data_IF_754656542298
#
_entry.id   IF_754656542298
#
_cell.length_a   1.000
_cell.length_b   1.000
_cell.length_c   1.000
_cell.angle_alpha   90.00
_cell.angle_beta   90.00
_cell.angle_gamma   90.00
#
_symmetry.space_group_name_H-M   'P 1'
#
loop_
_entity.id
_entity.type
_entity.pdbx_description
1 polymer ?
#
# COMPACT_ATOMS: atom_id res chain seq x y z
N UNK A 1 -12.18 -75.44 4.34
CA UNK A 1 -11.91 -73.82 3.25
C UNK A 1 -10.36 -74.03 3.58
N UNK A 2 -9.79 -72.90 2.98
CA UNK A 2 -8.26 -72.82 3.97
C UNK A 2 -8.39 -71.18 4.85
N UNK A 3 -7.86 -71.65 5.64
CA UNK A 3 -7.99 -70.57 7.01
C UNK A 3 -7.82 -69.12 6.68
N UNK A 4 -7.34 -68.20 5.52
CA UNK A 4 -7.15 -67.09 4.90
C UNK A 4 -8.68 -66.81 4.71
N UNK A 5 -9.50 -67.64 4.21
CA UNK A 5 -10.79 -67.22 3.65
C UNK A 5 -11.43 -66.85 4.60
N UNK A 6 -11.61 -68.04 5.71
CA UNK A 6 -12.34 -67.62 6.41
C UNK A 6 -12.42 -66.38 7.41
N UNK A 7 -11.31 -65.65 7.44
CA UNK A 7 -11.09 -64.45 8.06
C UNK A 7 -11.85 -63.34 7.26
N UNK A 8 -11.52 -62.91 6.08
CA UNK A 8 -12.33 -62.15 5.08
C UNK A 8 -13.81 -62.68 5.06
N UNK A 9 -14.39 -63.95 5.21
CA UNK A 9 -16.25 -63.57 5.34
C UNK A 9 -16.79 -64.01 6.58
N UNK A 10 -16.03 -64.11 7.74
CA UNK A 10 -16.25 -64.10 9.20
C UNK A 10 -16.24 -61.93 9.64
N UNK A 11 -16.05 -61.34 8.43
CA UNK A 11 -16.21 -60.13 9.13
C UNK A 11 -17.48 -59.56 8.21
N UNK A 12 -18.02 -59.61 7.05
CA UNK A 12 -19.51 -60.09 6.24
C UNK A 12 -20.56 -61.12 7.64
N UNK A 13 -19.86 -61.87 8.08
CA UNK A 13 -20.94 -62.82 8.66
C UNK A 13 -21.11 -62.20 10.37
N UNK A 14 -20.62 -60.78 10.71
CA UNK A 14 -21.06 -59.74 11.30
C UNK A 14 -21.87 -58.76 10.77
N UNK A 15 -21.73 -58.03 9.20
CA UNK A 15 -22.99 -57.39 9.10
C UNK A 15 -24.12 -58.08 8.76
N UNK A 16 -24.26 -59.23 8.93
CA UNK A 16 -25.62 -60.18 8.38
C UNK A 16 -26.11 -60.12 6.96
N UNK A 17 -25.04 -59.71 6.33
CA UNK A 17 -25.26 -59.72 4.60
C UNK A 17 -24.78 -61.05 3.87
N UNK A 18 -24.67 -62.30 4.73
CA UNK A 18 -24.07 -63.36 4.27
C UNK A 18 -24.95 -64.13 3.80
N UNK A 19 -25.23 -64.93 2.21
CA UNK A 19 -25.99 -65.69 1.73
C UNK A 19 -25.91 -67.11 3.04
N UNK A 20 -27.18 -68.11 2.50
CA UNK A 20 -27.25 -69.01 3.71
C UNK A 20 -26.08 -70.23 3.67
N UNK A 21 -26.03 -70.43 2.33
CA UNK A 21 -25.25 -71.35 2.10
C UNK A 21 -23.78 -71.24 2.37
N UNK A 22 -23.07 -69.95 2.10
CA UNK A 22 -21.83 -69.63 2.65
C UNK A 22 -21.77 -69.51 4.30
N UNK A 23 -22.35 -69.31 4.94
CA UNK A 23 -22.83 -68.97 6.41
C UNK A 23 -22.65 -70.83 7.16
N UNK A 24 -23.32 -71.90 6.34
CA UNK A 24 -23.30 -73.25 6.77
C UNK A 24 -21.80 -73.85 6.62
N UNK A 25 -21.06 -73.30 5.64
CA UNK A 25 -20.01 -73.43 5.29
C UNK A 25 -18.98 -73.15 6.45
N UNK A 26 -19.02 -71.56 6.84
CA UNK A 26 -18.13 -71.19 7.97
C UNK A 26 -18.51 -72.08 8.87
N UNK A 27 -19.71 -71.92 9.51
CA UNK A 27 -19.98 -73.04 10.77
C UNK A 27 -19.81 -74.01 10.96
N UNK A 28 -19.33 -74.99 9.78
CA UNK A 28 -18.91 -76.26 9.43
C UNK A 28 -17.55 -75.76 9.58
N UNK A 29 -16.94 -75.06 9.20
CA UNK A 29 -15.30 -74.94 9.65
C UNK A 29 -15.20 -74.17 11.12
N UNK A 30 -15.63 -73.43 11.61
CA UNK A 30 -15.46 -73.01 12.96
C UNK A 30 -15.49 -74.63 13.64
N UNK A 31 -16.49 -75.66 13.88
CA UNK A 31 -16.41 -76.78 14.30
C UNK A 31 -15.31 -77.55 14.36
N UNK A 32 -14.71 -77.41 12.89
CA UNK A 32 -13.51 -78.15 12.61
C UNK A 32 -12.32 -77.62 12.93
N UNK A 33 -11.85 -76.22 12.81
CA UNK A 33 -10.67 -75.65 13.55
C UNK A 33 -11.08 -74.78 14.62
N UNK A 34 -10.36 -74.90 15.52
CA UNK A 34 -9.70 -74.52 17.08
C UNK A 34 -9.33 -72.99 16.52
N UNK A 35 -8.24 -72.77 15.72
CA UNK A 35 -7.96 -71.45 15.76
C UNK A 35 -9.01 -70.32 15.23
N UNK A 36 -9.72 -70.81 14.16
CA UNK A 36 -10.95 -70.14 13.60
C UNK A 36 -11.99 -69.99 15.18
N UNK A 37 -12.62 -71.15 15.99
CA UNK A 37 -13.40 -70.97 17.19
C UNK A 37 -12.56 -69.54 18.05
N UNK A 38 -11.35 -69.78 18.44
CA UNK A 38 -10.64 -68.93 19.16
C UNK A 38 -10.55 -67.13 18.75
N UNK A 39 -10.43 -67.25 16.89
CA UNK A 39 -10.72 -65.36 16.77
C UNK A 39 -12.35 -65.06 16.86
N UNK A 40 -13.42 -66.05 16.69
CA UNK A 40 -14.45 -66.12 16.80
C UNK A 40 -14.97 -65.27 18.37
N UNK A 41 -14.61 -66.40 19.03
CA UNK A 41 -14.44 -66.06 20.40
C UNK A 41 -14.35 -64.49 20.75
N UNK A 42 -12.38 -64.01 20.15
CA UNK A 42 -12.45 -62.66 20.11
C UNK A 42 -13.36 -61.47 19.90
N UNK A 43 -13.40 -62.08 18.77
CA UNK A 43 -14.90 -60.93 18.10
C UNK A 43 -15.98 -60.63 19.00
N UNK A 44 -16.22 -61.90 19.20
CA UNK A 44 -17.56 -61.63 20.00
C UNK A 44 -17.57 -61.06 21.94
N UNK A 45 -16.52 -61.36 22.19
CA UNK A 45 -15.84 -60.24 23.75
C UNK A 45 -15.65 -58.97 23.09
N UNK A 46 -15.24 -58.01 21.79
CA UNK A 46 -15.06 -57.37 21.40
C UNK A 46 -16.06 -56.79 21.10
N UNK A 47 -17.51 -57.24 20.47
CA UNK A 47 -18.29 -56.71 20.55
C UNK A 47 -19.62 -56.29 21.72
N UNK A 48 -19.27 -57.60 22.76
CA UNK A 48 -20.08 -56.90 23.81
C UNK A 48 -19.14 -56.09 25.02
N UNK A 49 -17.82 -55.90 24.83
CA UNK A 49 -17.37 -54.16 24.76
C UNK A 49 -17.23 -53.27 24.75
N UNK A 50 -18.05 -53.17 23.32
CA UNK A 50 -17.79 -52.08 22.25
C UNK A 50 -19.92 -52.07 22.59
N UNK A 51 -20.62 -52.80 22.88
CA UNK A 51 -22.57 -52.31 23.48
C UNK A 51 -22.22 -51.85 24.57
N UNK A 52 -21.35 -52.15 25.66
CA UNK A 52 -21.21 -51.20 26.87
C UNK A 52 -20.64 -50.18 26.86
N UNK A 53 -19.80 -49.77 25.28
CA UNK A 53 -19.36 -48.52 25.18
C UNK A 53 -20.09 -47.79 25.59
N UNK A 54 -20.27 -46.09 26.01
CA UNK A 54 -21.16 -45.21 26.70
C UNK A 54 -20.39 -43.88 26.02
N UNK A 55 -20.58 -42.85 24.79
CA UNK A 55 -19.84 -41.66 24.54
C UNK A 55 -19.89 -41.02 25.72
N UNK A 56 -18.59 -41.10 26.63
CA UNK A 56 -18.56 -39.90 27.36
C UNK A 56 -18.00 -38.90 26.99
N UNK A 57 -18.74 -37.58 26.95
CA UNK A 57 -18.67 -36.17 26.99
C UNK A 57 -17.08 -35.84 26.83
N UNK A 58 -16.80 -35.80 26.14
CA UNK A 58 -14.98 -35.03 26.01
C UNK A 58 -15.10 -34.06 26.98
N UNK A 59 -14.36 -33.29 27.87
CA UNK A 59 -14.37 -32.49 28.63
C UNK A 59 -14.30 -31.09 27.85
N UNK A 60 -14.71 -29.97 28.62
CA UNK A 60 -14.65 -28.66 27.24
C UNK A 60 -13.73 -27.93 26.61
N UNK A 61 -12.77 -28.71 26.72
CA UNK A 61 -11.07 -28.18 26.52
C UNK A 61 -10.76 -28.65 24.87
N UNK A 62 -11.67 -29.52 24.79
CA UNK A 62 -11.46 -30.04 22.94
C UNK A 62 -12.64 -29.53 22.04
N UNK A 63 -12.35 -28.17 22.42
CA UNK A 63 -12.86 -27.16 20.85
C UNK A 63 -12.43 -27.42 19.69
N UNK A 64 -12.14 -28.46 19.34
CA UNK A 64 -11.75 -28.69 18.09
C UNK A 64 -13.10 -29.26 17.53
N UNK A 65 -13.75 -29.67 17.96
CA UNK A 65 -15.54 -30.51 17.19
C UNK A 65 -16.51 -29.68 17.39
N UNK A 66 -16.47 -29.00 18.67
CA UNK A 66 -17.39 -27.88 18.57
C UNK A 66 -16.96 -26.49 17.20
N UNK A 67 -16.06 -26.25 16.63
CA UNK A 67 -15.36 -25.16 15.76
C UNK A 67 -15.99 -25.70 15.04
N UNK A 68 -15.84 -27.07 14.25
CA UNK A 68 -16.70 -27.90 12.89
C UNK A 68 -17.76 -27.63 12.96
N UNK A 69 -18.38 -28.27 14.11
CA UNK A 69 -20.07 -28.11 13.83
C UNK A 69 -20.40 -26.82 14.02
N UNK A 70 -19.93 -25.94 14.23
CA UNK A 70 -20.71 -24.44 13.88
C UNK A 70 -20.47 -24.37 12.68
N UNK A 71 -19.32 -24.43 12.33
CA UNK A 71 -18.66 -24.41 10.46
C UNK A 71 -20.22 -25.27 9.46
N UNK A 72 -20.61 -26.46 9.75
CA UNK A 72 -21.31 -27.66 9.32
C UNK A 72 -22.30 -27.57 9.97
N UNK A 73 -23.45 -27.48 10.34
CA UNK A 73 -24.64 -26.88 11.14
C UNK A 73 -26.01 -25.85 10.30
N UNK A 74 -26.64 -26.52 9.71
CA UNK A 74 -27.98 -25.61 9.24
C UNK A 74 -28.60 -25.99 10.00
N UNK A 75 -29.67 -24.64 10.27
CA UNK A 75 -29.48 -24.30 11.64
C UNK A 75 -30.94 -24.99 12.14
N UNK A 76 -30.99 -25.44 13.05
CA UNK A 76 -32.17 -25.92 13.60
C UNK A 76 -33.07 -24.69 14.57
N UNK A 77 -33.91 -24.88 14.12
CA UNK A 77 -35.16 -23.55 14.30
C UNK A 77 -36.12 -24.57 15.54
N UNK A 78 -35.32 -24.71 16.35
CA UNK A 78 -36.61 -24.85 17.98
C UNK A 78 -36.14 -24.03 18.89
N UNK A 79 -36.19 -22.17 17.93
CA UNK A 79 -36.13 -21.52 19.81
C UNK A 79 -36.82 -20.12 18.87
N UNK A 80 -37.65 -19.91 18.19
CA UNK A 80 -38.53 -18.83 17.79
C UNK A 80 -39.21 -18.16 18.57
N UNK A 81 -40.05 -19.05 19.48
CA UNK A 81 -41.08 -18.24 20.15
C UNK A 81 -40.48 -17.77 21.76
N UNK A 82 -39.15 -18.50 22.16
CA UNK A 82 -38.18 -17.85 23.45
C UNK A 82 -37.60 -16.98 22.62
N UNK A 83 -37.18 -17.09 21.45
CA UNK A 83 -36.01 -15.87 21.01
C UNK A 83 -36.51 -14.76 21.06
N UNK A 84 -37.75 -14.47 20.50
CA UNK A 84 -38.74 -13.51 20.32
C UNK A 84 -39.26 -12.78 21.77
N UNK A 85 -38.81 -13.74 22.88
CA UNK A 85 -39.54 -12.82 24.11
C UNK A 85 -37.76 -12.37 24.69
N UNK A 86 -36.74 -12.67 24.46
CA UNK A 86 -35.37 -12.17 24.62
C UNK A 86 -35.19 -10.78 24.14
N UNK A 87 -36.02 -10.26 22.93
CA UNK A 87 -35.68 -9.28 22.39
C UNK A 87 -36.77 -8.23 22.79
N UNK A 88 -37.71 -8.47 23.74
CA UNK A 88 -38.45 -7.07 24.64
C UNK A 88 -37.61 -6.62 25.43
N UNK A 89 -36.70 -6.74 26.12
CA UNK A 89 -36.06 -6.29 26.91
C UNK A 89 -34.93 -5.05 26.04
N UNK A 90 -34.21 -5.52 24.81
CA UNK A 90 -33.79 -5.02 23.94
C UNK A 90 -34.16 -3.80 22.94
N UNK A 91 -35.84 -4.28 22.63
CA UNK A 91 -36.28 -3.17 22.24
C UNK A 91 -37.01 -2.40 22.61
N UNK A 92 -37.29 -2.17 23.81
CA UNK A 92 -37.48 -1.43 24.89
C UNK A 92 -36.21 -0.04 25.13
N UNK A 93 -35.00 -0.55 25.76
CA UNK A 93 -33.90 -0.01 25.91
C UNK A 93 -33.40 0.90 24.67
N UNK A 94 -34.10 0.07 23.25
CA UNK A 94 -33.79 0.96 22.01
C UNK A 94 -35.06 2.00 22.18
N UNK A 95 -35.88 2.03 22.20
CA UNK A 95 -37.13 3.03 22.00
C UNK A 95 -36.74 3.97 23.01
N UNK A 96 -36.18 3.52 24.75
CA UNK A 96 -35.84 4.29 25.49
C UNK A 96 -34.92 5.32 25.04
N UNK A 97 -33.51 4.78 24.23
CA UNK A 97 -32.72 5.33 23.78
C UNK A 97 -32.95 6.27 22.42
N UNK A 98 -33.88 6.12 21.74
CA UNK A 98 -34.04 6.61 21.08
C UNK A 98 -35.12 7.69 21.16
N UNK A 99 -35.83 7.47 22.06
CA UNK A 99 -36.75 8.73 22.82
C UNK A 99 -35.92 10.01 23.46
N UNK A 100 -34.36 9.44 23.92
CA UNK A 100 -33.53 10.54 24.43
C UNK A 100 -32.23 10.84 23.30
N UNK A 101 -32.30 10.17 22.27
CA UNK A 101 -31.54 10.84 20.95
C UNK A 101 -32.33 11.87 20.66
N UNK A 102 -33.89 11.88 20.33
CA UNK A 102 -34.63 12.67 19.98
C UNK A 102 -35.78 13.48 20.80
N UNK A 103 -35.49 13.63 22.13
CA UNK A 103 -35.62 14.58 23.07
C UNK A 103 -37.48 14.87 23.01
N UNK A 104 -38.35 13.86 22.78
CA UNK A 104 -39.04 13.59 22.71
C UNK A 104 -39.94 14.59 24.03
N UNK A 105 -40.81 15.39 23.45
CA UNK A 105 -41.50 16.39 24.84
C UNK A 105 -42.85 15.94 24.04
N UNK A 106 -43.25 15.46 25.04
CA UNK A 106 -44.71 15.00 25.08
C UNK A 106 -46.15 15.99 26.15
N UNK A 107 -46.67 16.73 25.41
CA UNK A 107 -47.41 17.60 26.22
C UNK A 107 -48.51 16.73 25.84
N UNK A 108 -49.41 16.41 26.57
CA UNK A 108 -51.21 16.66 26.63
C UNK A 108 -51.70 17.20 26.90
N UNK A 109 -52.97 17.88 26.05
CA UNK A 109 -53.68 18.91 26.48
C UNK A 109 -54.56 18.41 25.31
N UNK A 110 -55.80 18.66 26.22
CA UNK A 110 -57.25 18.08 26.53
C UNK A 110 -57.95 17.36 24.71
N UNK A 111 -57.65 18.23 23.77
CA UNK A 111 -58.04 18.38 22.88
C UNK A 111 -57.15 17.89 21.33
N UNK A 112 -56.32 17.35 21.43
CA UNK A 112 -54.89 17.58 20.10
C UNK A 112 -53.78 17.10 21.34
N UNK A 113 -53.30 15.51 20.85
CA UNK A 113 -52.47 14.77 21.01
C UNK A 113 -51.33 14.75 19.84
N UNK A 114 -50.45 16.24 20.07
CA UNK A 114 -49.32 16.56 19.02
C UNK A 114 -47.75 15.72 19.69
N UNK A 115 -47.25 15.08 18.52
CA UNK A 115 -45.72 14.83 19.29
C UNK A 115 -45.33 15.53 18.05
N UNK A 116 -44.28 16.77 18.50
CA UNK A 116 -43.66 17.61 18.37
C UNK A 116 -42.03 16.85 18.58
N UNK A 117 -40.86 16.98 17.78
CA UNK A 117 -40.00 16.43 17.71
C UNK A 117 -38.69 17.64 17.79
N UNK A 118 -38.14 17.97 18.26
CA UNK A 118 -37.14 18.85 18.25
C UNK A 118 -37.09 19.84 18.91
N UNK A 119 -36.97 20.70 20.27
CA UNK A 119 -36.92 21.94 20.51
C UNK A 119 -36.85 22.91 19.90
N UNK A 120 -37.57 23.87 18.95
CA UNK A 120 -37.31 25.08 18.23
C UNK A 120 -36.93 26.09 18.94
N UNK A 121 -36.36 26.25 20.33
CA UNK A 121 -35.74 27.11 20.83
C UNK A 121 -34.50 26.49 20.48
N UNK A 122 -34.30 25.51 20.96
CA UNK A 122 -32.59 25.11 20.81
C UNK A 122 -32.18 25.21 19.43
N UNK A 123 -32.69 24.88 18.46
CA UNK A 123 -32.16 25.15 17.47
C UNK A 123 -31.85 26.46 16.98
N UNK A 124 -32.42 27.25 17.32
CA UNK A 124 -32.27 28.95 17.01
C UNK A 124 -31.24 29.44 18.24
N UNK A 125 -30.95 29.12 19.14
CA UNK A 125 -30.09 29.27 20.03
C UNK A 125 -28.72 28.55 19.74
N UNK A 126 -28.74 27.75 19.12
CA UNK A 126 -27.45 26.48 18.02
C UNK A 126 -26.91 27.10 17.11
N UNK A 127 -28.37 27.87 15.85
CA UNK A 127 -27.84 28.43 14.94
C UNK A 127 -26.87 29.91 15.29
N UNK A 128 -27.45 30.03 16.45
CA UNK A 128 -27.15 31.39 16.67
C UNK A 128 -25.31 31.64 17.38
N UNK A 129 -25.18 30.44 18.21
CA UNK A 129 -23.92 29.92 18.45
C UNK A 129 -22.91 29.47 17.67
N UNK A 130 -23.64 29.11 16.24
CA UNK A 130 -22.68 28.86 15.07
C UNK A 130 -22.44 30.04 14.54
N UNK A 131 -23.35 31.16 14.13
CA UNK A 131 -23.16 32.45 13.51
C UNK A 131 -21.64 32.72 14.34
N UNK A 132 -21.81 33.33 15.62
CA UNK A 132 -20.93 33.86 16.36
C UNK A 132 -19.78 33.32 16.38
N UNK A 133 -19.74 31.64 16.34
CA UNK A 133 -18.31 30.67 16.11
C UNK A 133 -17.85 30.98 14.87
N UNK A 134 -18.51 31.05 13.39
CA UNK A 134 -18.36 31.26 12.33
C UNK A 134 -17.31 32.67 11.59
N UNK A 135 -18.53 33.59 12.79
CA UNK A 135 -17.73 35.06 12.73
C UNK A 135 -16.13 35.16 12.91
N UNK A 136 -16.34 34.55 14.45
CA UNK A 136 -15.14 34.61 15.12
C UNK A 136 -13.93 33.77 14.27
N UNK A 137 -14.20 32.60 13.68
CA UNK A 137 -13.19 32.04 13.00
C UNK A 137 -12.98 32.96 11.86
N UNK A 138 -13.88 33.57 11.27
CA UNK A 138 -13.43 34.25 9.41
C UNK A 138 -12.37 35.37 10.16
N UNK A 139 -12.48 36.49 11.19
CA UNK A 139 -11.75 37.08 11.72
C UNK A 139 -10.75 36.71 11.94
N UNK A 140 -10.37 35.85 12.88
CA UNK A 140 -8.79 34.84 13.08
C UNK A 140 -8.47 34.50 11.35
N UNK A 141 -9.18 33.73 10.70
CA UNK A 141 -8.44 33.69 9.62
C UNK A 141 -8.04 34.83 8.75
N UNK A 142 -8.95 35.87 8.76
CA UNK A 142 -8.22 37.34 7.84
C UNK A 142 -6.97 37.88 8.69
N UNK A 143 -6.82 37.71 9.75
CA UNK A 143 -5.69 38.12 10.58
C UNK A 143 -4.40 37.41 10.29
N UNK A 144 -4.20 36.08 10.08
CA UNK A 144 -3.84 35.06 9.58
C UNK A 144 -3.46 34.97 8.02
N UNK A 145 -4.40 35.51 7.29
CA UNK A 145 -4.06 36.02 5.81
C UNK A 145 -3.07 37.10 5.27
N UNK A 146 -3.18 37.71 6.54
CA UNK A 146 -2.56 39.15 6.74
C UNK A 146 -1.38 39.03 6.72
N UNK A 147 -1.36 38.10 7.78
CA UNK A 147 0.15 37.87 8.34
C UNK A 147 1.12 37.52 7.42
N UNK A 148 0.46 36.22 6.47
CA UNK A 148 1.25 35.34 5.52
C UNK A 148 1.15 36.31 4.49
N UNK A 149 0.68 37.04 4.21
CA UNK A 149 1.13 38.23 2.73
C UNK A 149 2.09 38.75 3.51
N UNK A 150 2.16 39.61 4.69
CA UNK A 150 3.03 40.11 4.85
C UNK A 150 4.46 39.61 4.70
N UNK A 151 4.79 38.19 5.13
CA UNK A 151 5.66 37.26 5.29
C UNK A 151 6.25 37.10 4.27
N UNK A 152 5.41 36.82 2.93
CA UNK A 152 5.34 36.33 1.57
C UNK A 152 5.89 37.59 0.72
N UNK A 153 5.58 38.81 0.91
CA UNK A 153 5.60 40.31 0.34
C UNK A 153 7.04 40.30 0.79
N UNK A 154 7.25 40.59 1.96
CA UNK A 154 9.05 40.93 2.88
C UNK A 154 10.13 39.41 2.42
N UNK A 155 9.38 38.20 2.32
CA UNK A 155 10.42 37.37 1.76
C UNK A 155 10.74 37.28 0.19
N UNK A 156 9.66 37.77 -0.39
CA UNK A 156 10.45 38.06 -2.05
C UNK A 156 11.31 39.18 -2.32
N UNK A 157 10.54 40.09 -1.65
CA UNK A 157 11.78 41.94 -1.87
C UNK A 157 12.56 40.98 -1.16
N UNK A 158 13.53 40.74 -0.22
CA UNK A 158 14.59 39.94 0.35
C UNK A 158 15.16 39.11 -0.96
N UNK A 159 14.48 38.27 -1.25
CA UNK A 159 15.06 37.57 -2.38
C UNK A 159 15.40 38.42 -3.67
N UNK A 160 14.84 39.13 -4.18
CA UNK A 160 15.04 40.37 -5.12
C UNK A 160 16.32 41.38 -5.20
N UNK A 161 16.33 41.69 -3.79
CA UNK A 161 17.85 42.10 -3.21
C UNK A 161 18.56 41.24 -3.62
N UNK A 162 18.68 39.93 -2.57
CA UNK A 162 19.92 39.11 -3.12
C UNK A 162 20.20 38.86 -4.36
N UNK A 163 19.25 38.25 -4.99
CA UNK A 163 19.32 38.12 -6.59
C UNK A 163 20.13 38.75 -7.12
N UNK A 164 19.56 40.28 -6.74
CA UNK A 164 20.10 41.51 -7.91
C UNK A 164 21.78 41.51 -7.31
N UNK A 165 21.78 41.30 -5.97
CA UNK A 165 23.29 42.01 -5.22
C UNK A 165 24.24 40.53 -6.10
N UNK A 166 23.64 39.07 -6.09
CA UNK A 166 24.39 38.30 -6.47
C UNK A 166 24.57 38.15 -8.34
N UNK A 167 23.55 38.59 -8.79
CA UNK A 167 23.76 39.13 -10.59
C UNK A 167 24.93 40.43 -10.44
N UNK A 168 25.16 41.19 -9.56
CA UNK A 168 26.06 42.26 -9.78
C UNK A 168 27.49 42.00 -9.52
N UNK A 169 27.84 41.33 -8.51
CA UNK A 169 29.18 40.29 -8.22
C UNK A 169 29.37 39.73 -9.10
N UNK A 170 27.93 38.69 -9.78
CA UNK A 170 28.93 37.79 -11.04
C UNK A 170 28.78 38.92 -11.90
N UNK A 171 28.38 39.80 -12.50
CA UNK A 171 28.58 40.66 -13.70
C UNK A 171 29.95 41.20 -13.63
N UNK A 172 30.52 41.72 -12.19
CA UNK A 172 32.10 42.13 -12.15
C UNK A 172 32.90 41.13 -12.45
N UNK A 173 32.39 39.76 -12.18
CA UNK A 173 33.45 38.91 -12.23
C UNK A 173 33.87 38.27 -13.59
N UNK A 174 32.45 38.26 -14.14
CA UNK A 174 32.51 38.38 -15.55
C UNK A 174 33.13 39.26 -16.47
N UNK A 175 32.79 40.75 -16.31
CA UNK A 175 33.48 41.26 -17.16
C UNK A 175 34.81 41.63 -16.58
N UNK A 176 35.85 41.08 -15.42
CA UNK A 176 36.88 41.47 -15.28
C UNK A 176 37.50 40.00 -16.39
N UNK A 177 37.40 38.54 -16.42
CA UNK A 177 37.27 37.34 -17.33
C UNK A 177 37.40 38.03 -18.39
N UNK A 178 35.97 38.76 -19.01
CA UNK A 178 36.56 39.63 -20.02
C UNK A 178 37.52 40.34 -20.57
N UNK A 179 37.60 41.40 -19.58
CA UNK A 179 38.79 41.90 -20.10
C UNK A 179 40.00 41.48 -20.08
N UNK A 180 40.20 40.27 -19.05
CA UNK A 180 41.50 39.50 -19.08
C UNK A 180 41.88 38.98 -20.35
N UNK A 181 40.92 38.22 -21.05
CA UNK A 181 40.20 37.54 -22.38
C UNK A 181 40.93 38.53 -23.44
N UNK A 182 40.78 39.94 -23.55
CA UNK A 182 40.75 40.87 -24.52
C UNK A 182 42.32 41.41 -24.22
N UNK A 183 42.93 41.83 -23.27
CA UNK A 183 44.11 41.72 -23.14
C UNK A 183 45.11 40.70 -23.84
N UNK A 184 44.73 39.68 -23.51
CA UNK A 184 45.20 38.31 -23.85
C UNK A 184 45.36 38.07 -25.63
N UNK A 185 44.50 38.65 -26.01
CA UNK A 185 43.56 38.57 -27.39
C UNK A 185 44.65 39.58 -28.13
N UNK A 186 44.61 41.11 -27.27
CA UNK A 186 45.24 41.90 -27.60
C UNK A 186 47.09 41.82 -28.13
N UNK A 187 47.54 41.16 -26.93
CA UNK A 187 49.25 40.80 -26.65
C UNK A 187 49.51 40.10 -27.99
N UNK A 188 48.90 38.78 -28.24
CA UNK A 188 48.70 37.63 -29.09
C UNK A 188 48.69 38.40 -30.72
N UNK A 189 47.81 39.56 -30.73
CA UNK A 189 47.16 40.34 -32.01
C UNK A 189 48.90 41.19 -32.16
N UNK A 190 49.49 41.47 -31.51
CA UNK A 190 50.37 42.46 -31.20
C UNK A 190 52.17 41.64 -31.68
N UNK A 191 52.03 40.28 -31.14
CA UNK A 191 52.79 39.60 -31.49
C UNK A 191 53.28 38.86 -32.81
N UNK A 192 51.78 38.65 -33.12
CA UNK A 192 51.05 37.85 -34.84
C UNK A 192 51.93 39.29 -35.37
N UNK A 193 51.41 40.38 -35.25
CA UNK A 193 52.19 41.64 -36.09
C UNK A 193 53.48 41.80 -36.27
N UNK A 194 54.21 41.75 -35.05
CA UNK A 194 55.84 41.84 -35.24
C UNK A 194 56.32 40.68 -35.94
N UNK A 195 55.76 39.74 -35.80
CA UNK A 195 56.17 38.20 -36.70
C UNK A 195 56.17 38.29 -38.15
N UNK A 196 54.98 39.15 -38.43
CA UNK A 196 54.53 39.20 -39.73
C UNK A 196 55.06 40.39 -40.38
N UNK A 197 55.15 41.64 -39.88
CA UNK A 197 56.45 42.78 -40.18
C UNK A 197 58.13 42.15 -40.32
N UNK A 198 58.25 40.85 -39.33
CA UNK A 198 59.82 40.39 -39.53
C UNK A 198 59.87 39.91 -40.47
N UNK A 199 58.66 38.90 -41.27
CA UNK A 199 58.42 38.48 -42.46
C UNK A 199 58.68 38.76 -43.71
N UNK A 200 57.83 39.97 -43.61
CA UNK A 200 57.90 40.90 -44.50
C UNK A 200 59.41 41.75 -44.67
N UNK A 201 60.12 41.43 -44.02
CA UNK A 201 61.13 42.73 -43.93
C UNK A 201 61.95 41.25 -44.29
N UNK A 202 62.33 39.83 -43.97
CA UNK A 202 63.20 38.91 -44.54
C UNK A 202 62.81 38.49 -45.91
N UNK A 203 61.68 38.39 -46.20
CA UNK A 203 61.01 38.37 -48.10
C UNK A 203 61.65 39.82 -48.76
N UNK A 204 62.01 40.98 -48.79
CA UNK A 204 61.94 42.05 -49.49
C UNK A 204 64.00 41.79 -49.18
N UNK A 205 64.59 41.70 -47.86
CA UNK A 205 66.18 41.12 -48.24
C UNK A 205 66.30 40.34 -48.94
N UNK A 206 65.03 39.56 -49.29
CA UNK A 206 65.69 37.76 -49.80
C UNK A 206 65.22 38.11 -51.48
N UNK A 207 64.38 39.13 -51.95
CA UNK A 207 64.03 39.73 -52.98
C UNK A 207 64.83 40.53 -53.86
N UNK A 208 65.56 41.69 -53.15
CA UNK A 208 66.59 42.31 -52.90
C UNK A 208 67.80 41.31 -53.10
N UNK A 209 68.23 40.56 -52.53
CA UNK A 209 69.04 39.65 -52.63
C UNK A 209 69.32 38.48 -54.27
N UNK A 210 68.43 38.11 -54.38
CA UNK A 210 67.84 37.78 -55.61
C UNK A 210 67.92 38.33 -56.50
N UNK A 211 67.86 39.39 -56.82
CA UNK A 211 67.59 40.75 -58.19
C UNK A 211 69.27 41.13 -57.84
N UNK A 212 69.84 41.43 -56.88
CA UNK A 212 71.16 41.80 -57.04
C UNK A 212 71.86 40.25 -58.15
N UNK A 213 71.27 39.08 -57.09
CA UNK A 213 71.96 38.03 -58.16
C UNK A 213 71.80 37.76 -59.47
N UNK A 214 70.65 38.15 -59.99
CA UNK A 214 70.09 38.34 -61.30
C UNK A 214 71.24 39.12 -62.21
N UNK A 215 71.19 40.71 -61.69
CA UNK A 215 72.01 41.48 -62.24
C UNK A 215 73.29 41.13 -62.12
N UNK A 216 73.87 40.32 -61.23
CA UNK A 216 75.42 39.98 -61.47
C UNK A 216 75.61 38.97 -63.01
N UNK A 217 74.68 37.60 -62.62
CA UNK A 217 74.59 36.74 -63.71
C UNK A 217 74.72 37.58 -65.32
N UNK A 218 73.69 38.74 -65.32
CA UNK A 218 73.13 39.01 -66.45
C UNK A 218 74.80 40.22 -67.10
N UNK A 219 75.50 40.68 -66.30
CA UNK A 219 77.04 41.08 -66.31
C UNK A 219 77.89 40.46 -66.66
N UNK A 220 77.61 38.93 -66.29
CA UNK A 220 78.32 38.17 -66.49
C UNK A 220 78.64 37.50 -67.89
N UNK A 221 77.17 36.99 -68.16
CA UNK A 221 76.91 37.04 -69.63
C UNK A 221 77.51 37.82 -70.30
N UNK A 222 76.99 39.39 -70.25
CA UNK A 222 77.54 40.72 -71.08
C UNK A 222 79.48 40.51 -71.15
N UNK A 223 80.05 40.38 -70.66
CA UNK A 223 81.62 39.94 -70.19
C UNK A 223 81.98 38.67 -70.97
N UNK A 224 81.62 37.51 -71.22
CA UNK A 224 82.41 36.78 -71.97
C UNK A 224 81.45 36.51 -73.43
N UNK A 225 80.90 37.27 -74.31
CA UNK A 225 80.47 37.52 -75.43
C UNK A 225 81.73 38.71 -75.54
N UNK A 226 82.77 38.61 -75.98
CA UNK A 226 83.80 39.29 -77.08
C UNK A 226 84.68 38.48 -77.99
#
# INVERSE_FOLDING_TARGET
>A
MSCPKTQHLLQEYFSDDLTPLSKKEIENHIYSCEQCSNELEFFLLAQNKMQGWKDQRVPHWDRGTELFKREHHQGRTETEFWNRWLWVPTAVSLVMFCALLFNLSVVSSEQEFSISFGAKSFDRQLQSQLIEFQQQQRAEMDVLVLQVEDRVNSGNVQLMRTVMEQAQEAAVENLDRIYAYFEQQRLRDLEDMRVGYQELVNSDYETIRSLQQLAQFHSYQGSTVR
#
